data_IF_612286494860
#
_entry.id   IF_612286494860
#
_cell.length_a   1.000
_cell.length_b   1.000
_cell.length_c   1.000
_cell.angle_alpha   90.00
_cell.angle_beta   90.00
_cell.angle_gamma   90.00
#
_symmetry.space_group_name_H-M   'P 1'
#
loop_
_entity.id
_entity.type
_entity.pdbx_description
1 polymer ?
#
# COMPACT_ATOMS: atom_id res chain seq x y z
N UNK A 1 16.21 -23.54 -8.52
CA UNK A 1 15.36 -22.03 -9.04
C UNK A 1 15.31 -21.19 -7.96
N UNK A 2 15.84 -20.05 -7.91
CA UNK A 2 15.73 -19.56 -6.63
C UNK A 2 14.81 -18.39 -7.31
N UNK A 3 12.93 -18.34 -6.45
CA UNK A 3 12.36 -17.17 -6.51
C UNK A 3 13.19 -15.87 -6.89
N UNK A 4 12.36 -15.27 -7.88
CA UNK A 4 12.81 -13.84 -7.93
C UNK A 4 12.92 -12.66 -6.85
N UNK A 5 13.37 -12.74 -5.76
CA UNK A 5 13.26 -11.97 -4.51
C UNK A 5 13.69 -10.70 -5.50
N UNK A 6 12.66 -10.18 -6.02
CA UNK A 6 12.58 -8.59 -6.35
C UNK A 6 13.04 -7.51 -5.13
N UNK A 7 14.37 -7.60 -5.85
CA UNK A 7 15.22 -6.59 -4.67
C UNK A 7 13.88 -5.22 -4.83
N UNK A 8 13.65 -4.80 -3.99
CA UNK A 8 13.04 -3.85 -3.56
C UNK A 8 13.87 -2.74 -3.07
N UNK A 9 13.56 -1.90 -3.30
CA UNK A 9 14.85 -0.89 -2.75
C UNK A 9 14.25 -0.28 -1.67
N UNK A 10 14.94 -0.09 -0.41
CA UNK A 10 15.06 -0.15 0.91
C UNK A 10 13.99 0.64 1.65
N UNK A 11 14.01 2.33 0.53
CA UNK A 11 13.08 3.18 0.24
C UNK A 11 11.35 2.90 0.36
N UNK A 12 11.16 1.32 -0.13
CA UNK A 12 9.80 0.93 -0.31
C UNK A 12 9.49 0.38 0.59
N UNK A 13 10.07 -0.01 1.52
CA UNK A 13 10.03 -0.90 2.68
C UNK A 13 10.51 -0.56 4.32
N UNK A 14 9.44 -0.16 5.37
CA UNK A 14 9.81 0.78 6.33
C UNK A 14 9.75 -0.01 7.76
N UNK A 15 8.97 -1.30 7.68
CA UNK A 15 9.26 -2.23 8.86
C UNK A 15 9.07 -3.67 8.54
N UNK A 16 9.22 -4.55 8.87
CA UNK A 16 9.10 -6.18 8.51
C UNK A 16 7.74 -7.08 10.33
N UNK A 17 7.51 -5.97 10.42
CA UNK A 17 6.05 -6.25 11.31
C UNK A 17 5.18 -7.15 10.45
N UNK A 18 4.19 -8.35 11.54
CA UNK A 18 3.26 -9.36 10.75
C UNK A 18 2.08 -8.86 11.24
N UNK A 19 1.82 -8.12 12.30
CA UNK A 19 0.33 -7.84 12.90
C UNK A 19 -0.30 -6.23 12.85
N UNK A 20 0.13 -5.85 11.09
CA UNK A 20 -0.58 -4.32 10.96
C UNK A 20 -1.91 -5.31 10.63
N UNK A 21 -3.13 -4.63 11.14
CA UNK A 21 -4.40 -4.50 10.52
C UNK A 21 -4.66 -3.43 9.90
N UNK A 22 -6.09 -3.03 9.64
CA UNK A 22 -6.82 -1.93 9.27
C UNK A 22 -7.10 -0.72 9.96
N UNK A 23 -7.23 -1.72 11.20
CA UNK A 23 -7.21 -0.59 12.73
C UNK A 23 -5.86 0.14 12.89
N UNK A 24 -4.87 -0.44 12.60
CA UNK A 24 -3.58 0.33 13.07
C UNK A 24 -3.60 1.51 12.07
N UNK A 25 -3.39 1.32 10.73
CA UNK A 25 -4.14 2.71 10.03
C UNK A 25 -5.20 3.60 10.33
N UNK A 26 -6.07 3.21 10.53
CA UNK A 26 -7.37 3.72 10.81
C UNK A 26 -7.22 4.65 12.25
N UNK A 27 -6.69 4.45 13.05
CA UNK A 27 -6.08 4.95 14.88
C UNK A 27 -5.42 6.06 14.56
N UNK A 28 -4.50 6.27 13.07
CA UNK A 28 -3.56 7.12 12.75
C UNK A 28 -3.89 7.99 11.60
N UNK A 29 -5.21 8.01 11.55
CA UNK A 29 -5.95 9.09 10.78
C UNK A 29 -6.35 8.26 9.02
N UNK A 30 -6.18 7.43 8.73
CA UNK A 30 -6.67 6.80 7.59
C UNK A 30 -7.86 6.36 7.40
N UNK A 31 -8.68 7.69 6.75
CA UNK A 31 -10.61 7.42 6.65
C UNK A 31 -10.90 5.96 5.66
N UNK A 32 -11.39 4.99 6.08
CA UNK A 32 -11.90 3.68 5.87
C UNK A 32 -12.72 4.13 4.56
N UNK A 33 -12.96 3.97 3.26
CA UNK A 33 -14.00 4.56 2.50
C UNK A 33 -15.13 2.91 1.86
N UNK A 34 -14.15 2.47 1.99
CA UNK A 34 -14.54 1.08 0.98
C UNK A 34 -13.73 -0.33 1.04
N UNK A 35 -14.45 -1.31 1.55
CA UNK A 35 -13.19 -3.10 1.12
C UNK A 35 -14.09 -3.18 -0.23
N UNK A 36 -12.64 -3.46 -1.27
CA UNK A 36 -12.65 -3.49 -2.53
C UNK A 36 -12.46 -5.30 -2.61
N UNK A 37 -12.87 -5.69 -3.78
CA UNK A 37 -13.10 -7.25 -3.88
C UNK A 37 -11.55 -7.61 -3.92
N UNK A 38 -11.09 -8.43 -3.29
CA UNK A 38 -10.29 -9.22 -3.05
C UNK A 38 -9.85 -10.66 -4.01
N UNK A 39 -10.77 -11.09 -4.83
CA UNK A 39 -10.85 -12.33 -5.03
C UNK A 39 -9.43 -12.79 -6.00
N UNK A 40 -8.80 -11.59 -7.37
CA UNK A 40 -8.15 -11.48 -7.79
C UNK A 40 -6.73 -11.45 -7.45
N UNK A 41 -6.48 -11.06 -5.89
CA UNK A 41 -5.41 -11.02 -5.51
C UNK A 41 -4.83 -12.30 -4.32
N UNK A 42 -3.62 -12.56 -5.19
CA UNK A 42 -3.45 -14.08 -4.06
C UNK A 42 -2.77 -13.29 -3.02
N UNK A 43 -3.18 -14.53 -1.29
CA UNK A 43 -2.96 -14.45 -0.42
C UNK A 43 -3.11 -12.85 0.18
N UNK A 44 -3.85 -11.94 0.16
CA UNK A 44 -4.16 -11.03 1.02
C UNK A 44 -5.83 -11.37 1.66
N UNK A 45 -5.59 -10.63 2.80
CA UNK A 45 -6.43 -10.79 3.46
C UNK A 45 -7.81 -9.65 3.70
N UNK A 46 -7.26 -8.78 3.27
CA UNK A 46 -8.10 -7.28 3.36
C UNK A 46 -7.78 -6.32 2.24
N UNK A 47 -8.47 -5.87 1.44
CA UNK A 47 -8.25 -4.70 0.35
C UNK A 47 -9.23 -3.37 0.63
N UNK A 48 -8.33 -2.28 1.59
CA UNK A 48 -9.47 -1.51 1.49
C UNK A 48 -8.93 0.14 0.51
N UNK A 49 -9.88 0.44 0.34
CA UNK A 49 -9.88 2.28 -0.26
C UNK A 49 -10.75 3.07 0.74
N UNK A 50 -9.22 4.39 1.20
CA UNK A 50 -9.94 5.07 2.01
C UNK A 50 -8.91 6.22 1.93
N UNK A 51 -8.94 7.26 2.14
CA UNK A 51 -8.03 8.52 2.01
C UNK A 51 -7.60 8.85 3.24
N UNK A 52 -5.96 9.59 3.41
CA UNK A 52 -5.22 10.13 4.40
C UNK A 52 -4.84 11.68 3.96
N UNK A 53 -4.87 12.37 4.53
CA UNK A 53 -4.55 14.07 4.01
C UNK A 53 -4.75 14.78 2.79
N UNK A 54 -6.01 14.75 2.59
CA UNK A 54 -7.03 14.83 1.31
C UNK A 54 -5.97 13.97 -0.41
N UNK A 55 -5.23 12.90 0.38
CA UNK A 55 -5.03 11.57 -0.67
C UNK A 55 -5.60 10.47 -0.86
N UNK A 56 -5.76 10.00 -1.41
CA UNK A 56 -6.58 8.10 -1.76
C UNK A 56 -5.12 7.66 -1.87
N UNK A 57 -5.29 6.37 -0.83
CA UNK A 57 -4.86 5.17 -0.60
C UNK A 57 -5.95 4.30 -0.91
N UNK A 58 -4.70 2.65 -0.88
CA UNK A 58 -5.30 1.55 -1.29
C UNK A 58 -4.91 0.48 0.16
N UNK A 59 -5.07 0.41 0.71
CA UNK A 59 -3.96 -0.60 2.25
C UNK A 59 -4.42 -1.88 1.76
N UNK A 60 -3.61 -3.17 1.69
CA UNK A 60 -3.41 -4.14 1.08
C UNK A 60 -3.19 -5.08 2.37
N UNK A 61 -4.20 -5.82 3.44
CA UNK A 61 -3.55 -6.43 4.19
C UNK A 61 -2.59 -8.27 4.23
N UNK A 62 -1.90 -8.66 4.45
CA UNK A 62 -1.57 -9.87 4.09
C UNK A 62 -0.99 -11.12 5.41
N UNK A 63 -1.31 -11.94 5.39
CA UNK A 63 -1.04 -12.42 6.32
C UNK A 63 0.99 -12.49 7.18
N UNK A 64 1.34 -11.81 6.71
CA UNK A 64 2.86 -11.95 7.00
C UNK A 64 3.45 -10.68 5.88
N UNK A 65 4.84 -9.75 6.63
CA UNK A 65 5.84 -8.90 5.82
C UNK A 65 6.16 -10.00 4.73
N UNK A 66 6.74 -10.85 4.82
CA UNK A 66 7.22 -11.84 3.91
C UNK A 66 6.21 -12.34 3.26
N UNK A 67 4.91 -12.41 2.95
CA UNK A 67 3.66 -12.87 2.09
C UNK A 67 3.79 -11.37 1.38
N UNK A 68 3.26 -10.27 1.88
CA UNK A 68 3.24 -8.70 1.52
C UNK A 68 4.71 -8.49 0.49
N UNK A 69 5.90 -9.24 0.45
CA UNK A 69 6.65 -8.80 0.02
C UNK A 69 6.87 -9.79 -1.46
N UNK A 70 5.96 -11.15 -1.14
CA UNK A 70 6.15 -11.93 -2.27
C UNK A 70 5.06 -12.16 -3.03
N UNK A 71 3.45 -11.78 -2.58
CA UNK A 71 2.61 -12.16 -3.21
C UNK A 71 1.90 -10.94 -3.69
N UNK A 72 2.03 -9.37 -2.46
CA UNK A 72 1.61 -8.50 -2.67
C UNK A 72 2.47 -7.10 -3.85
N UNK A 73 3.70 -7.26 -3.95
CA UNK A 73 4.43 -6.35 -4.42
C UNK A 73 4.59 -5.94 -6.08
N UNK A 74 4.15 -7.05 -6.91
CA UNK A 74 3.90 -7.72 -8.06
C UNK A 74 2.87 -6.94 -8.89
N UNK A 75 1.48 -7.28 -7.72
CA UNK A 75 0.03 -6.47 -8.30
C UNK A 75 0.42 -5.32 -7.91
N UNK A 76 0.61 -4.72 -7.38
CA UNK A 76 0.89 -3.05 -6.80
C UNK A 76 1.30 -2.39 -7.63
N UNK A 77 2.45 -2.77 -8.33
CA UNK A 77 3.21 -2.39 -9.73
C UNK A 77 2.25 -2.46 -10.65
N UNK A 78 1.80 -3.18 -11.24
CA UNK A 78 0.48 -3.88 -12.35
C UNK A 78 -0.53 -3.04 -11.80
N UNK A 79 -0.98 -2.34 -11.06
CA UNK A 79 -2.34 -1.50 -10.53
C UNK A 79 -1.77 -0.43 -10.71
N UNK A 80 -0.11 0.13 -10.66
CA UNK A 80 0.23 1.36 -10.55
C UNK A 80 0.39 1.57 -12.85
N UNK A 81 0.63 0.75 -13.24
CA UNK A 81 1.04 0.64 -14.51
C UNK A 81 -0.55 0.21 -15.38
N UNK A 82 -1.23 -0.25 -14.91
CA UNK A 82 -2.78 -0.25 -15.40
C UNK A 82 -3.45 1.18 -15.22
N UNK A 83 -3.54 1.12 -14.17
CA UNK A 83 -4.17 2.38 -13.09
C UNK A 83 -3.06 3.78 -13.78
N UNK A 84 -2.45 4.17 -14.62
CA UNK A 84 -1.25 5.67 -14.57
C UNK A 84 -2.77 6.64 -14.33
N UNK A 85 -2.31 7.74 -13.25
CA UNK A 85 -2.99 8.93 -12.90
C UNK A 85 -3.52 9.53 -13.73
N UNK A 86 -4.54 9.46 -14.15
CA UNK A 86 -5.35 10.17 -15.11
C UNK A 86 -6.27 11.55 -14.13
N UNK A 87 -5.49 12.17 -14.76
CA UNK A 87 -6.18 13.78 -14.11
C UNK A 87 -7.32 14.20 -15.36
N UNK A 88 -8.66 14.08 -14.84
CA UNK A 88 -9.87 13.85 -15.47
C UNK A 88 -10.11 15.52 -15.41
N UNK A 89 -11.12 16.11 -16.34
CA UNK A 89 -11.80 17.80 -16.39
C UNK A 89 -12.40 17.90 -14.85
N UNK A 90 -12.76 16.99 -14.16
CA UNK A 90 -13.21 17.19 -12.96
C UNK A 90 -12.48 17.59 -11.11
N UNK A 91 -10.81 17.72 -12.03
CA UNK A 91 -9.56 17.64 -10.95
C UNK A 91 -9.52 16.53 -9.71
N UNK A 92 -10.30 15.31 -10.67
CA UNK A 92 -10.30 13.78 -10.21
C UNK A 92 -8.50 13.14 -10.16
N UNK A 93 -8.25 12.32 -9.64
CA UNK A 93 -7.14 11.72 -10.01
C UNK A 93 -7.41 10.58 -9.68
N UNK A 94 -7.68 9.31 -11.05
CA UNK A 94 -7.75 8.28 -10.84
C UNK A 94 -6.09 7.45 -10.78
N UNK A 95 -6.10 6.45 -10.08
CA UNK A 95 -5.31 5.81 -10.02
C UNK A 95 -3.96 5.50 -8.96
N UNK A 96 -3.00 5.30 -9.25
CA UNK A 96 -2.08 4.65 -7.78
C UNK A 96 -0.57 5.39 -8.95
N UNK A 97 0.51 6.10 -8.33
CA UNK A 97 1.64 6.58 -9.11
C UNK A 97 2.53 5.52 -8.79
N UNK A 98 2.44 5.45 -6.57
CA UNK A 98 3.74 4.61 -6.16
C UNK A 98 2.96 3.20 -5.44
N UNK A 99 4.07 2.79 -4.61
CA UNK A 99 3.58 2.33 -3.79
C UNK A 99 4.33 2.02 -2.24
N UNK A 100 4.11 1.71 -1.49
CA UNK A 100 4.89 1.18 -0.21
C UNK A 100 4.42 -0.10 0.58
N UNK A 101 5.64 -1.06 1.29
CA UNK A 101 5.40 -2.09 2.13
C UNK A 101 5.94 -1.51 3.29
N UNK A 102 4.88 -1.89 4.23
CA UNK A 102 5.03 -1.58 5.69
C UNK A 102 4.22 -2.54 6.32
N UNK A 103 5.33 -3.45 6.86
CA UNK A 103 5.11 -5.11 7.25
C UNK A 103 4.38 -6.04 6.45
N UNK A 104 3.28 -6.27 7.19
CA UNK A 104 2.35 -7.24 6.04
C UNK A 104 1.45 -6.80 5.42
N UNK A 105 1.66 -5.07 5.09
CA UNK A 105 0.46 -4.71 4.39
C UNK A 105 1.47 -3.71 3.23
N UNK A 106 0.45 -3.28 2.46
CA UNK A 106 1.06 -2.85 0.66
C UNK A 106 0.23 -1.84 0.71
N UNK A 107 0.81 -0.58 0.83
CA UNK A 107 -0.36 0.35 0.23
C UNK A 107 0.38 1.51 -0.91
N UNK A 108 -0.80 1.41 -2.01
CA UNK A 108 -0.86 2.31 -3.11
C UNK A 108 -1.09 3.85 -2.57
N UNK A 109 -0.27 4.40 -3.40
CA UNK A 109 -0.11 5.84 -3.23
C UNK A 109 -0.47 6.52 -4.42
N UNK A 110 -1.81 7.43 -4.23
CA UNK A 110 -2.41 8.39 -5.08
C UNK A 110 -1.25 8.89 -6.23
N UNK A 111 -0.32 9.34 -5.66
CA UNK A 111 0.30 10.75 -6.51
C UNK A 111 2.18 10.30 -6.33
N UNK A 112 2.62 10.35 -5.25
CA UNK A 112 3.92 9.70 -4.84
C UNK A 112 4.01 9.05 -3.49
N UNK A 113 4.87 8.68 -3.51
CA UNK A 113 5.62 7.48 -2.24
C UNK A 113 5.34 8.15 -1.22
N UNK A 114 5.50 9.62 -1.04
CA UNK A 114 5.27 10.36 -0.22
C UNK A 114 3.76 10.62 0.68
N UNK A 115 2.57 10.35 -0.03
CA UNK A 115 1.50 10.27 0.24
C UNK A 115 1.17 8.76 1.54
N UNK A 116 1.91 8.04 1.06
CA UNK A 116 1.87 6.50 2.20
C UNK A 116 3.01 6.97 3.48
N UNK A 117 3.72 7.84 3.11
CA UNK A 117 5.14 8.12 4.24
C UNK A 117 4.31 8.89 4.92
N UNK A 118 3.47 10.14 4.81
CA UNK A 118 3.11 10.50 5.58
C UNK A 118 2.05 10.23 6.39
N UNK A 119 1.48 8.97 6.15
CA UNK A 119 0.61 7.97 7.31
C UNK A 119 1.58 7.26 7.80
N UNK A 120 2.81 6.08 7.41
CA UNK A 120 3.74 5.75 8.30
C UNK A 120 4.16 6.40 9.27
N UNK A 121 5.07 7.49 8.98
CA UNK A 121 4.94 8.48 10.04
C UNK A 121 4.21 8.77 11.02
N UNK A 122 2.84 8.64 10.86
CA UNK A 122 2.49 8.95 12.20
C UNK A 122 1.69 7.70 13.13
N UNK A 123 2.63 6.44 12.57
CA UNK A 123 2.25 5.36 13.12
C UNK A 123 3.84 5.34 13.94
N UNK A 124 4.87 6.14 13.64
CA UNK A 124 6.17 5.43 14.43
C UNK A 124 6.81 5.02 13.67
N UNK A 125 6.19 4.07 12.31
CA UNK A 125 6.90 3.36 11.63
C UNK A 125 8.37 3.61 10.84
N UNK A 126 8.95 4.88 10.89
CA UNK A 126 9.94 5.07 10.36
C UNK A 126 11.23 5.17 11.00
N UNK A 127 11.54 3.98 11.09
CA UNK A 127 13.22 3.74 11.36
C UNK A 127 13.62 3.04 10.09
N UNK A 128 14.12 3.82 9.31
CA UNK A 128 14.63 2.51 7.53
C UNK A 128 15.87 1.67 8.37
N UNK A 129 15.54 0.30 7.94
CA UNK A 129 16.61 -0.89 7.92
C UNK A 129 17.54 -0.07 6.89
#
# INVERSE_FOLDING_TARGET
>A
MIPLVVHLPAERVVTNLDDLSISSFARHGFKQVKELDKNYLEGVQEVWFGYYDKRDLEIRIYDSHKAALQLGVKPAREAIDNNKVVFNTSNKYSGYADYLVVGNAVLLCQRELASCLNLTKTMGLLEPF
#
